data_IF_339490050597
#
_entry.id   IF_339490050597
#
_cell.length_a   1.000
_cell.length_b   1.000
_cell.length_c   1.000
_cell.angle_alpha   90.00
_cell.angle_beta   90.00
_cell.angle_gamma   90.00
#
_symmetry.space_group_name_H-M   'P 1'
#
loop_
_entity.id
_entity.type
_entity.pdbx_description
1 polymer ?
#
# COMPACT_ATOMS: atom_id res chain seq x y z
N UNK A 1 -24.37 18.26 23.41
CA UNK A 1 -25.15 17.86 22.37
C UNK A 1 -23.74 17.47 21.25
N UNK A 2 -22.65 18.06 21.21
CA UNK A 2 -21.36 18.01 20.36
C UNK A 2 -20.43 16.69 20.45
N UNK A 3 -20.51 16.54 21.88
CA UNK A 3 -20.11 14.62 22.11
C UNK A 3 -20.87 13.80 21.62
N UNK A 4 -22.15 13.83 21.69
CA UNK A 4 -23.09 13.05 20.94
C UNK A 4 -23.22 12.99 19.69
N UNK A 5 -23.31 13.90 18.41
CA UNK A 5 -22.72 14.09 17.15
C UNK A 5 -21.26 13.48 17.37
N UNK A 6 -20.59 13.87 17.28
CA UNK A 6 -18.73 12.90 17.20
C UNK A 6 -19.39 11.36 17.55
N UNK A 7 -19.70 10.77 18.75
CA UNK A 7 -19.85 9.92 18.45
C UNK A 7 -21.17 8.91 17.29
N UNK A 8 -21.99 9.87 17.08
CA UNK A 8 -22.64 9.43 16.28
C UNK A 8 -21.88 9.23 14.71
N UNK A 9 -21.19 10.32 14.24
CA UNK A 9 -20.45 10.48 13.44
C UNK A 9 -19.51 8.85 13.41
N UNK A 10 -19.06 8.96 14.01
CA UNK A 10 -18.00 7.56 14.21
C UNK A 10 -18.67 6.45 14.56
N UNK A 11 -20.05 6.46 14.68
CA UNK A 11 -20.37 5.16 14.68
C UNK A 11 -21.37 4.58 13.49
N UNK A 12 -21.52 6.27 12.91
CA UNK A 12 -21.95 6.04 11.19
C UNK A 12 -20.62 5.77 10.47
N UNK A 13 -19.15 6.09 10.15
CA UNK A 13 -18.00 5.93 9.84
C UNK A 13 -17.49 4.44 10.10
N UNK A 14 -17.61 3.89 11.56
CA UNK A 14 -17.44 2.47 11.60
C UNK A 14 -18.25 1.46 11.12
N UNK A 15 -19.81 1.63 10.93
CA UNK A 15 -20.69 0.89 10.82
C UNK A 15 -21.36 0.38 9.03
N UNK A 16 -21.05 1.94 8.75
CA UNK A 16 -22.86 1.82 7.52
C UNK A 16 -21.35 1.54 6.32
N UNK A 17 -20.02 1.33 6.15
CA UNK A 17 -19.04 1.43 4.80
C UNK A 17 -19.32 -0.07 4.99
N UNK A 18 -18.80 -0.50 6.09
CA UNK A 18 -18.55 -2.45 5.72
C UNK A 18 -20.45 -2.92 5.92
N UNK A 19 -21.19 -2.65 6.22
CA UNK A 19 -22.49 -2.81 5.75
C UNK A 19 -23.18 -2.44 4.66
N UNK A 20 -22.49 -1.82 3.74
CA UNK A 20 -22.24 -1.46 2.29
C UNK A 20 -22.41 -2.70 1.86
N UNK A 21 -20.90 -2.77 2.03
CA UNK A 21 -19.71 -3.56 1.21
C UNK A 21 -20.34 -5.14 1.44
N UNK A 22 -21.38 -5.25 2.97
CA UNK A 22 -21.65 -6.98 2.81
C UNK A 22 -23.01 -7.19 2.08
N UNK A 23 -23.38 -5.90 2.28
CA UNK A 23 -25.24 -5.62 1.29
C UNK A 23 -25.08 -6.18 -0.13
N UNK A 24 -23.83 -5.03 -0.91
CA UNK A 24 -24.08 -5.01 -2.37
C UNK A 24 -22.74 -6.21 -2.49
N UNK A 25 -21.76 -6.65 -1.60
CA UNK A 25 -20.83 -7.68 -2.01
C UNK A 25 -21.50 -8.95 -2.40
N UNK A 26 -22.73 -9.40 -1.26
CA UNK A 26 -23.70 -10.21 -1.59
C UNK A 26 -24.32 -10.41 -3.07
N UNK A 27 -24.72 -9.06 -3.23
CA UNK A 27 -25.53 -8.92 -4.82
C UNK A 27 -24.52 -9.36 -5.84
N UNK A 28 -23.53 -8.83 -5.71
CA UNK A 28 -22.02 -9.39 -6.86
C UNK A 28 -21.61 -10.34 -6.66
N UNK A 29 -22.18 -11.15 -6.08
CA UNK A 29 -21.61 -12.64 -5.84
C UNK A 29 -23.21 -13.41 -6.53
N UNK A 30 -24.16 -13.06 -6.31
CA UNK A 30 -25.33 -13.74 -7.09
C UNK A 30 -25.81 -13.25 -8.63
N UNK A 31 -24.53 -12.35 -9.27
CA UNK A 31 -24.79 -11.96 -10.58
C UNK A 31 -24.46 -13.17 -11.62
N UNK A 32 -24.97 -13.42 -12.23
CA UNK A 32 -24.60 -14.18 -13.53
C UNK A 32 -23.13 -13.53 -14.76
N UNK A 33 -22.25 -13.27 -13.60
CA UNK A 33 -21.00 -12.83 -14.40
C UNK A 33 -20.09 -13.94 -13.97
N UNK A 34 -18.47 -13.65 -15.09
CA UNK A 34 -17.60 -14.15 -14.63
C UNK A 34 -16.73 -14.00 -13.58
N UNK A 35 -16.17 -15.04 -12.78
CA UNK A 35 -15.24 -15.23 -11.75
C UNK A 35 -14.26 -13.66 -11.33
N UNK A 36 -14.02 -13.52 -12.97
CA UNK A 36 -13.07 -12.51 -12.59
C UNK A 36 -13.53 -11.02 -12.57
N UNK A 37 -15.29 -10.57 -13.20
CA UNK A 37 -15.91 -9.75 -13.46
C UNK A 37 -16.24 -9.74 -11.60
N UNK A 38 -16.63 -10.11 -10.89
CA UNK A 38 -17.21 -10.69 -9.74
C UNK A 38 -16.23 -9.95 -8.78
N UNK A 39 -15.19 -10.35 -9.03
CA UNK A 39 -13.63 -9.87 -8.05
C UNK A 39 -13.35 -8.60 -8.55
N UNK A 40 -13.07 -8.15 -9.23
CA UNK A 40 -13.07 -6.95 -9.90
C UNK A 40 -14.27 -6.00 -9.28
N UNK A 41 -15.50 -6.35 -9.48
CA UNK A 41 -16.66 -5.54 -9.17
C UNK A 41 -16.56 -5.67 -6.81
N UNK A 42 -15.93 -6.38 -6.84
CA UNK A 42 -16.05 -6.74 -5.22
C UNK A 42 -14.82 -5.61 -4.73
N UNK A 43 -13.81 -5.75 -5.10
CA UNK A 43 -13.16 -4.16 -4.87
C UNK A 43 -13.05 -3.35 -4.94
N UNK A 44 -14.06 -2.85 -6.52
CA UNK A 44 -14.12 -1.58 -6.85
C UNK A 44 -14.92 -1.31 -5.58
N UNK A 45 -15.90 -1.97 -5.26
CA UNK A 45 -17.20 -1.68 -4.27
C UNK A 45 -16.08 -1.22 -3.07
N UNK A 46 -14.96 -2.50 -2.38
CA UNK A 46 -14.48 -1.90 -1.32
C UNK A 46 -13.35 -0.35 -1.24
N UNK A 47 -12.80 -0.20 -2.57
CA UNK A 47 -12.44 1.11 -2.89
C UNK A 47 -13.53 1.93 -2.66
N UNK A 48 -14.70 2.23 -2.80
CA UNK A 48 -15.20 2.68 -2.93
C UNK A 48 -16.08 2.82 -1.57
N UNK A 49 -15.84 1.96 -0.95
CA UNK A 49 -16.65 2.39 0.67
C UNK A 49 -15.20 2.59 1.49
N UNK A 50 -13.97 2.21 1.42
CA UNK A 50 -12.89 3.03 2.39
C UNK A 50 -12.95 4.89 1.69
N UNK A 51 -13.17 5.27 0.45
CA UNK A 51 -12.60 6.57 -0.08
C UNK A 51 -13.95 7.38 0.81
N UNK A 52 -15.24 6.28 0.92
CA UNK A 52 -16.37 7.05 0.94
C UNK A 52 -16.58 7.18 2.98
N UNK A 53 -15.91 6.12 3.25
CA UNK A 53 -15.59 5.96 4.89
C UNK A 53 -14.77 7.34 5.06
N UNK A 54 -13.74 7.64 4.24
CA UNK A 54 -13.18 8.96 4.39
C UNK A 54 -13.33 9.76 4.32
N UNK A 55 -13.74 10.46 3.38
CA UNK A 55 -14.94 11.75 3.10
C UNK A 55 -15.43 11.82 4.10
N UNK A 56 -16.65 10.71 4.14
CA UNK A 56 -17.27 11.45 5.16
C UNK A 56 -16.70 11.62 6.73
N UNK A 57 -15.70 10.92 7.46
CA UNK A 57 -15.09 11.21 8.49
C UNK A 57 -14.61 12.25 8.23
N UNK A 58 -13.36 13.13 7.41
CA UNK A 58 -13.09 13.92 7.06
C UNK A 58 -13.60 15.15 6.86
N UNK A 59 -15.03 15.20 6.27
CA UNK A 59 -16.32 16.63 6.53
C UNK A 59 -16.37 15.96 7.76
N UNK A 60 -16.99 15.37 8.46
CA UNK A 60 -17.74 15.39 9.78
C UNK A 60 -16.46 15.71 10.97
N UNK A 61 -15.45 15.16 10.82
CA UNK A 61 -14.29 15.67 11.25
C UNK A 61 -14.40 17.70 11.47
N UNK A 62 -13.90 17.77 10.39
CA UNK A 62 -13.99 19.33 9.81
C UNK A 62 -14.92 20.01 10.33
N UNK A 63 -16.13 20.04 10.13
CA UNK A 63 -17.42 20.40 10.51
C UNK A 63 -17.51 20.22 12.31
N UNK A 64 -17.57 19.13 12.80
CA UNK A 64 -17.75 18.85 14.14
C UNK A 64 -16.33 19.19 14.98
N UNK A 65 -15.51 19.55 14.49
CA UNK A 65 -14.20 20.40 15.23
C UNK A 65 -13.66 19.62 16.02
N UNK A 66 -14.06 18.15 15.92
CA UNK A 66 -13.10 17.15 16.46
C UNK A 66 -11.94 16.99 16.86
N UNK A 67 -10.89 17.82 16.35
CA UNK A 67 -9.81 18.13 16.55
C UNK A 67 -9.26 19.10 17.75
N UNK A 68 -10.19 20.34 17.91
CA UNK A 68 -10.19 20.99 19.14
C UNK A 68 -11.15 20.06 20.57
N UNK A 69 -12.23 19.35 19.81
CA UNK A 69 -12.39 18.48 21.53
C UNK A 69 -11.02 17.04 21.62
N UNK A 70 -11.07 16.84 20.85
CA UNK A 70 -9.71 15.66 21.17
C UNK A 70 -9.06 16.38 21.83
N UNK A 71 -7.99 17.17 21.80
CA UNK A 71 -7.45 18.33 22.58
C UNK A 71 -7.73 18.43 24.29
N UNK A 72 -8.98 19.18 23.84
CA UNK A 72 -9.47 19.46 25.55
C UNK A 72 -9.48 18.14 26.39
N UNK A 73 -9.79 16.62 25.73
CA UNK A 73 -9.87 15.68 26.27
C UNK A 73 -7.84 15.13 26.59
N UNK A 74 -7.90 15.30 25.74
CA UNK A 74 -6.30 14.64 25.87
C UNK A 74 -5.37 15.73 27.37
N UNK A 75 -5.28 16.84 27.15
CA UNK A 75 -4.60 18.42 27.70
C UNK A 75 -4.95 17.71 28.98
N UNK A 76 -6.31 17.34 29.93
CA UNK A 76 -6.54 16.79 30.77
C UNK A 76 -5.80 15.71 31.64
N UNK A 77 -5.30 14.89 30.40
CA UNK A 77 -4.87 13.50 31.30
C UNK A 77 -3.23 13.56 31.54
N UNK A 78 -3.43 13.05 32.89
CA UNK A 78 -1.70 13.36 33.74
C UNK A 78 -0.57 12.33 32.93
N UNK A 79 -0.34 12.91 31.40
CA UNK A 79 0.34 11.79 30.90
C UNK A 79 1.43 12.76 30.52
N UNK A 80 2.88 11.71 30.47
CA UNK A 80 3.70 12.51 29.32
C UNK A 80 3.38 13.33 28.04
N UNK A 81 4.25 14.45 27.45
CA UNK A 81 3.81 14.53 25.86
C UNK A 81 3.76 13.54 25.10
N UNK A 82 4.75 12.70 25.10
CA UNK A 82 4.97 11.85 24.64
C UNK A 82 3.49 10.82 24.00
N UNK A 83 2.95 10.02 24.89
CA UNK A 83 1.75 9.62 25.53
C UNK A 83 0.32 10.27 25.30
N UNK A 84 0.53 11.83 25.10
CA UNK A 84 -0.67 12.48 24.90
C UNK A 84 -0.73 12.49 22.98
N UNK A 85 0.23 12.80 22.86
CA UNK A 85 0.37 12.08 21.16
C UNK A 85 -0.22 11.05 20.72
N UNK A 86 -0.02 9.63 20.98
CA UNK A 86 -0.51 8.85 20.76
C UNK A 86 -2.14 8.70 21.06
N UNK A 87 -2.32 8.80 22.01
CA UNK A 87 -3.06 9.19 23.01
C UNK A 87 -4.55 9.69 21.90
N UNK A 88 -3.73 11.78 21.35
CA UNK A 88 -4.59 11.96 20.51
C UNK A 88 -4.63 11.63 19.07
N UNK A 89 -3.86 11.02 18.74
CA UNK A 89 -4.20 10.39 17.13
C UNK A 89 -4.87 9.03 17.10
N UNK A 90 -4.52 8.48 18.54
CA UNK A 90 -5.38 6.91 18.68
C UNK A 90 -7.38 7.59 18.77
N UNK A 91 -7.53 8.44 19.31
CA UNK A 91 -8.50 8.97 18.98
C UNK A 91 -9.34 9.88 17.81
N UNK A 92 -8.48 10.33 16.99
CA UNK A 92 -8.89 10.40 15.76
C UNK A 92 -8.81 9.39 14.28
N UNK A 93 -7.88 8.65 14.86
CA UNK A 93 -7.91 7.75 13.68
C UNK A 93 -8.29 6.83 13.90
N UNK A 94 -8.61 6.04 14.81
CA UNK A 94 -9.49 4.56 15.72
C UNK A 94 -10.82 4.13 14.73
N UNK A 95 -11.86 5.73 14.40
CA UNK A 95 -12.81 5.23 13.79
C UNK A 95 -12.80 4.82 12.10
N UNK A 96 -11.43 5.58 11.48
CA UNK A 96 -11.23 4.97 10.54
C UNK A 96 -11.06 3.53 10.14
N UNK A 97 -9.88 3.25 10.97
CA UNK A 97 -8.97 2.31 11.33
C UNK A 97 -10.06 0.90 11.49
N UNK A 98 -11.12 1.27 12.96
CA UNK A 98 -11.51 -0.09 13.04
C UNK A 98 -12.55 -0.06 11.37
N UNK A 99 -13.35 1.17 10.88
CA UNK A 99 -14.05 0.98 9.38
C UNK A 99 -13.53 0.48 8.64
N UNK A 100 -11.97 0.48 8.47
CA UNK A 100 -11.10 0.06 7.30
C UNK A 100 -11.12 -1.48 7.12
N UNK A 101 -10.87 -1.89 8.56
CA UNK A 101 -10.39 -3.16 9.36
C UNK A 101 -11.72 -3.95 8.72
N UNK A 102 -12.97 -3.50 9.03
CA UNK A 102 -14.05 -4.28 8.87
C UNK A 102 -14.87 -4.67 7.76
N UNK A 103 -14.98 -3.03 6.70
CA UNK A 103 -14.33 -3.37 5.05
C UNK A 103 -13.32 -4.42 4.75
N UNK A 104 -12.34 -4.50 4.82
CA UNK A 104 -11.19 -5.68 4.46
C UNK A 104 -11.74 -6.39 4.94
N UNK A 105 -11.93 -7.23 6.35
CA UNK A 105 -12.66 -8.27 6.91
C UNK A 105 -14.16 -8.72 5.72
N UNK A 106 -14.52 -7.91 5.53
CA UNK A 106 -15.99 -8.03 4.50
C UNK A 106 -15.78 -8.65 3.07
N UNK A 107 -14.59 -7.80 2.33
CA UNK A 107 -13.70 -8.57 1.23
C UNK A 107 -13.28 -9.54 1.15
N UNK A 108 -12.29 -9.95 2.27
CA UNK A 108 -11.59 -11.16 2.30
C UNK A 108 -12.64 -12.27 2.71
N UNK A 109 -13.83 -12.29 3.36
CA UNK A 109 -14.77 -12.79 3.53
C UNK A 109 -15.46 -13.33 1.91
N UNK A 110 -15.73 -12.23 1.41
CA UNK A 110 -16.57 -12.36 0.27
C UNK A 110 -15.71 -12.73 -0.82
N UNK A 111 -14.68 -12.73 -0.61
CA UNK A 111 -13.45 -13.49 -2.48
C UNK A 111 -13.52 -14.52 -1.60
N UNK A 112 -13.32 -14.84 -0.66
CA UNK A 112 -13.41 -16.48 -0.45
C UNK A 112 -14.09 -17.45 -1.07
N UNK A 113 -15.65 -16.99 -1.16
CA UNK A 113 -16.41 -17.61 -1.89
C UNK A 113 -16.61 -17.27 -3.78
N UNK A 114 -15.45 -16.25 -4.12
CA UNK A 114 -15.19 -16.31 -5.65
C UNK A 114 -13.55 -17.22 -6.38
N UNK A 115 -12.97 -16.93 -5.47
CA UNK A 115 -11.67 -17.54 -5.39
C UNK A 115 -11.77 -19.40 -4.92
N UNK A 116 -12.15 -19.63 -4.03
CA UNK A 116 -12.36 -20.54 -3.11
C UNK A 116 -11.43 -21.35 -3.02
N UNK A 117 -10.28 -20.17 -1.96
CA UNK A 117 -9.06 -19.87 -1.76
C UNK A 117 -9.50 -20.56 0.00
N UNK A 118 -8.36 -21.22 0.72
CA UNK A 118 -8.68 -21.67 1.75
C UNK A 118 -8.18 -20.65 2.79
N UNK A 119 -8.29 -20.01 3.26
CA UNK A 119 -8.53 -18.96 4.35
C UNK A 119 -8.97 -19.57 5.96
N UNK A 120 -7.70 -19.80 6.41
CA UNK A 120 -8.19 -20.83 8.18
C UNK A 120 -8.80 -19.48 8.75
N UNK A 121 -8.33 -18.55 8.86
CA UNK A 121 -9.08 -17.49 9.60
C UNK A 121 -8.53 -16.11 9.02
N UNK A 122 -9.60 -14.95 8.24
CA UNK A 122 -9.55 -14.15 7.53
C UNK A 122 -9.21 -12.72 8.64
N UNK A 123 -10.05 -13.07 9.49
CA UNK A 123 -9.80 -11.86 10.36
C UNK A 123 -8.36 -11.68 10.98
N UNK A 124 -7.92 -12.84 10.76
CA UNK A 124 -6.21 -12.60 11.65
C UNK A 124 -5.37 -12.27 10.63
N UNK A 125 -6.00 -12.79 9.46
CA UNK A 125 -4.97 -12.10 7.94
C UNK A 125 -5.09 -10.48 7.75
N UNK A 126 -6.25 -10.26 8.00
CA UNK A 126 -6.70 -8.60 7.68
C UNK A 126 -5.65 -7.91 9.23
N UNK A 127 -6.16 -8.64 10.67
CA UNK A 127 -5.51 -7.92 11.54
C UNK A 127 -3.82 -7.93 11.21
N UNK A 128 -3.24 -9.26 11.00
CA UNK A 128 -1.74 -9.02 10.33
C UNK A 128 -1.29 -7.83 9.62
N UNK A 129 -2.02 -7.69 8.58
CA UNK A 129 -1.74 -6.73 7.08
C UNK A 129 -2.32 -5.74 8.40
N UNK A 130 -2.96 -5.20 8.77
CA UNK A 130 -2.91 -3.75 9.52
C UNK A 130 -1.94 -3.58 10.34
N UNK A 131 -1.72 -4.56 11.46
CA UNK A 131 -0.74 -4.43 12.75
C UNK A 131 0.61 -4.40 11.83
N UNK A 132 1.23 -4.65 10.68
CA UNK A 132 2.36 -4.54 9.57
C UNK A 132 2.68 -2.94 9.15
N UNK A 133 1.30 -2.10 8.90
CA UNK A 133 1.18 -0.97 8.22
C UNK A 133 1.10 0.11 9.26
N UNK A 134 0.26 -0.50 10.16
CA UNK A 134 0.24 0.98 11.55
C UNK A 134 1.60 0.76 12.36
N UNK A 135 1.87 -0.70 12.31
CA UNK A 135 3.35 -0.75 13.28
C UNK A 135 4.40 0.29 12.81
N UNK A 136 4.09 -0.08 11.53
CA UNK A 136 5.13 0.96 10.49
C UNK A 136 5.57 2.37 11.11
N UNK A 137 3.86 2.87 10.92
CA UNK A 137 3.33 4.38 10.78
C UNK A 137 3.57 4.45 12.40
N UNK A 138 3.22 3.73 13.32
CA UNK A 138 3.36 4.29 14.50
C UNK A 138 4.92 4.56 14.92
N UNK A 139 5.77 3.00 14.46
CA UNK A 139 7.09 2.92 14.98
C UNK A 139 7.92 4.34 14.57
N UNK A 140 7.73 4.70 12.92
CA UNK A 140 8.05 5.72 12.54
C UNK A 140 7.73 7.31 13.19
N UNK A 141 6.05 7.86 13.72
CA UNK A 141 6.03 8.73 14.22
C UNK A 141 6.87 8.06 16.00
N UNK A 142 6.71 7.17 16.68
CA UNK A 142 7.60 7.39 17.72
C UNK A 142 8.69 7.51 18.22
N UNK A 143 9.90 7.16 16.72
CA UNK A 143 10.85 7.52 16.49
C UNK A 143 11.28 8.91 16.22
N UNK A 144 10.24 9.68 15.25
CA UNK A 144 10.16 11.25 15.14
C UNK A 144 10.14 12.02 16.39
N UNK A 145 8.82 11.64 17.05
CA UNK A 145 8.83 12.27 17.94
C UNK A 145 9.91 12.28 19.30
N UNK A 146 10.19 11.27 19.50
CA UNK A 146 11.82 11.18 19.96
C UNK A 146 12.46 11.91 19.65
N UNK A 147 13.07 12.34 18.53
CA UNK A 147 13.97 12.96 18.01
C UNK A 147 13.52 14.49 18.40
N UNK A 148 12.44 14.67 18.23
CA UNK A 148 11.80 16.52 18.45
C UNK A 148 11.63 16.51 19.75
N UNK A 149 11.14 15.96 20.98
CA UNK A 149 11.93 15.88 22.14
C UNK A 149 13.07 16.21 22.95
N UNK A 150 13.86 15.34 22.12
CA UNK A 150 15.20 15.13 22.83
C UNK A 150 16.33 15.88 22.49
N UNK A 151 16.36 16.57 20.96
CA UNK A 151 17.12 17.08 20.45
C UNK A 151 16.85 18.72 20.22
N UNK A 152 17.95 19.50 20.55
CA UNK A 152 17.82 20.52 20.70
C UNK A 152 17.28 21.82 19.70
N UNK A 153 16.23 22.45 20.32
CA UNK A 153 15.14 23.12 19.41
C UNK A 153 15.77 24.23 18.14
N UNK A 154 17.54 24.09 18.53
CA UNK A 154 18.25 25.03 17.64
C UNK A 154 17.75 24.33 16.18
N UNK A 155 18.15 23.05 16.32
CA UNK A 155 18.05 22.37 14.94
C UNK A 155 16.83 21.91 15.25
N UNK A 156 15.69 21.21 15.60
CA UNK A 156 14.34 21.02 15.90
C UNK A 156 13.27 22.24 15.13
N UNK A 157 13.56 23.21 15.27
CA UNK A 157 13.01 24.40 14.60
C UNK A 157 13.46 24.93 12.97
N UNK A 158 14.09 23.83 12.32
CA UNK A 158 14.39 24.36 11.08
C UNK A 158 14.24 23.59 10.21
N UNK A 159 13.32 23.78 8.95
CA UNK A 159 12.93 22.90 8.40
C UNK A 159 13.83 21.85 7.30
N UNK A 160 15.09 22.11 7.22
CA UNK A 160 16.08 21.85 6.51
C UNK A 160 16.31 20.52 7.51
N UNK A 161 16.43 20.97 8.72
CA UNK A 161 16.46 19.31 10.05
C UNK A 161 15.75 18.76 9.77
N UNK A 162 14.27 18.90 9.56
CA UNK A 162 13.27 18.12 9.40
C UNK A 162 13.21 17.20 7.95
N UNK A 163 13.77 18.02 7.15
CA UNK A 163 14.09 16.99 5.55
C UNK A 163 14.84 16.16 5.72
N UNK A 164 15.93 16.26 6.53
CA UNK A 164 17.14 15.78 6.20
C UNK A 164 16.69 14.59 7.46
N UNK A 165 16.18 14.43 8.33
CA UNK A 165 15.76 12.74 9.05
C UNK A 165 14.29 12.49 8.59
N UNK A 166 13.50 12.91 8.06
CA UNK A 166 12.36 12.67 7.54
C UNK A 166 13.33 11.44 6.37
N UNK A 167 14.31 12.12 5.74
CA UNK A 167 15.08 11.41 4.42
C UNK A 167 15.59 10.61 5.00
N UNK A 168 16.16 10.57 6.19
CA UNK A 168 16.98 9.44 6.67
C UNK A 168 16.27 8.23 7.17
N UNK A 169 14.91 8.49 8.07
CA UNK A 169 14.19 7.50 8.34
C UNK A 169 13.18 6.87 7.45
N UNK A 170 13.33 7.39 5.77
CA UNK A 170 12.63 7.15 4.45
C UNK A 170 13.66 6.01 3.82
N UNK A 171 14.50 6.56 3.94
CA UNK A 171 16.08 5.54 3.56
C UNK A 171 16.29 4.12 4.12
N UNK A 172 15.83 4.56 5.74
CA UNK A 172 15.92 3.69 6.54
C UNK A 172 14.77 2.20 6.67
N UNK A 173 13.76 2.90 6.23
CA UNK A 173 12.17 2.41 6.08
C UNK A 173 12.73 1.32 5.26
N UNK A 174 12.78 2.13 3.93
CA UNK A 174 13.30 1.27 2.39
C UNK A 174 14.29 0.02 2.27
N UNK A 175 15.71 0.71 3.24
CA UNK A 175 16.71 -0.05 3.60
C UNK A 175 16.52 -1.79 4.58
N UNK A 176 15.74 -1.37 5.48
CA UNK A 176 15.55 -2.39 6.37
C UNK A 176 14.22 -2.80 6.79
N UNK A 177 13.04 -1.93 5.97
CA UNK A 177 11.65 -3.21 6.30
C UNK A 177 11.95 -4.27 5.14
N UNK A 178 12.47 -4.45 4.20
CA UNK A 178 13.24 -6.03 3.98
C UNK A 178 13.20 -7.35 5.07
N UNK A 179 13.67 -6.50 6.05
CA UNK A 179 14.63 -7.80 7.35
C UNK A 179 13.11 -8.20 8.52
N UNK A 180 12.21 -7.07 8.61
CA UNK A 180 11.00 -7.40 8.69
C UNK A 180 9.76 -8.47 7.79
N UNK A 181 9.87 -7.80 6.76
CA UNK A 181 8.61 -8.32 5.07
C UNK A 181 9.38 -10.20 5.42
N UNK A 182 10.34 -10.00 5.34
CA UNK A 182 10.54 -11.60 4.97
C UNK A 182 10.47 -11.96 6.27
N UNK A 183 10.37 -12.03 7.56
CA UNK A 183 9.64 -12.62 8.64
C UNK A 183 8.20 -12.78 9.00
N UNK A 184 7.24 -11.67 8.44
CA UNK A 184 6.53 -12.13 8.03
C UNK A 184 5.39 -12.78 6.96
N UNK A 185 4.46 -13.65 7.38
CA UNK A 185 3.75 -14.92 6.85
C UNK A 185 4.60 -16.40 7.01
N UNK A 186 3.74 -17.59 6.32
CA UNK A 186 4.71 -18.73 6.25
C UNK A 186 5.03 -19.30 5.48
N UNK A 187 6.73 -19.32 5.74
CA UNK A 187 7.52 -19.53 4.42
C UNK A 187 7.38 -21.20 4.12
N UNK A 188 7.92 -21.68 3.06
CA UNK A 188 7.24 -23.08 2.34
C UNK A 188 8.64 -23.31 2.13
N UNK A 189 8.62 -24.83 1.82
CA UNK A 189 9.64 -25.70 1.38
C UNK A 189 9.90 -25.08 -0.31
N UNK A 190 11.28 -25.14 -0.44
CA UNK A 190 11.16 -24.31 -1.95
C UNK A 190 12.80 -25.52 -2.12
N UNK A 191 12.44 -25.66 -3.59
CA UNK A 191 13.02 -27.05 -4.26
C UNK A 191 14.19 -26.22 -4.43
N UNK A 192 15.63 -26.62 -3.96
CA UNK A 192 16.79 -26.43 -4.01
C UNK A 192 17.42 -26.51 -5.34
N UNK A 193 16.61 -27.18 -6.49
CA UNK A 193 17.27 -27.03 -8.05
C UNK A 193 16.91 -25.85 -8.36
N UNK A 194 15.65 -25.88 -8.47
CA UNK A 194 14.95 -24.35 -9.17
C UNK A 194 15.21 -23.21 -8.28
N UNK A 195 15.49 -23.30 -6.89
CA UNK A 195 16.04 -21.81 -6.44
C UNK A 195 17.68 -21.62 -6.85
N UNK A 196 18.23 -23.06 -6.92
CA UNK A 196 19.71 -22.32 -7.56
C UNK A 196 19.38 -21.66 -8.98
N UNK A 197 18.54 -22.47 -9.98
CA UNK A 197 18.46 -21.77 -11.08
C UNK A 197 17.66 -20.54 -11.16
N UNK A 198 17.21 -20.10 -10.43
CA UNK A 198 16.69 -18.79 -10.29
C UNK A 198 17.55 -17.44 -9.78
N UNK A 199 18.54 -17.85 -8.98
CA UNK A 199 19.14 -17.81 -8.64
C UNK A 199 20.55 -17.25 -9.40
N UNK A 200 20.89 -18.13 -10.14
CA UNK A 200 21.94 -18.01 -11.33
C UNK A 200 21.21 -17.22 -12.39
N UNK A 201 20.43 -17.45 -12.58
CA UNK A 201 19.30 -16.07 -13.35
C UNK A 201 19.40 -14.79 -13.42
N UNK A 202 19.18 -14.30 -11.78
CA UNK A 202 19.74 -13.52 -11.15
C UNK A 202 21.06 -13.06 -11.81
N UNK A 203 21.83 -13.43 -11.63
CA UNK A 203 23.26 -13.39 -11.30
C UNK A 203 23.35 -13.35 -12.92
N UNK A 204 22.98 -14.30 -13.68
CA UNK A 204 23.25 -13.61 -15.57
C UNK A 204 22.87 -12.27 -15.79
N UNK A 205 21.72 -12.12 -14.76
CA UNK A 205 20.80 -10.48 -15.40
C UNK A 205 21.89 -9.63 -14.37
N UNK A 206 22.79 -9.68 -13.95
CA UNK A 206 23.76 -8.94 -13.06
C UNK A 206 23.06 -8.51 -11.85
N UNK A 207 21.97 -8.70 -11.22
CA UNK A 207 21.28 -8.64 -10.12
C UNK A 207 21.72 -9.53 -8.73
N UNK A 208 22.63 -8.76 -7.76
CA UNK A 208 22.40 -9.37 -6.83
C UNK A 208 21.52 -9.45 -5.73
N UNK A 209 21.05 -10.71 -5.44
CA UNK A 209 19.85 -10.89 -4.22
C UNK A 209 20.68 -11.78 -3.14
N UNK A 210 19.94 -11.69 -2.05
CA UNK A 210 20.31 -12.54 -0.73
C UNK A 210 19.82 -13.58 -1.19
N UNK A 211 18.72 -13.93 -1.48
CA UNK A 211 17.82 -15.07 -1.05
C UNK A 211 16.30 -15.19 -1.76
N UNK A 212 15.86 -15.70 -2.40
CA UNK A 212 14.60 -16.34 -3.24
C UNK A 212 13.98 -16.81 -1.88
N UNK A 213 12.75 -17.01 -1.69
CA UNK A 213 12.12 -17.39 -0.60
C UNK A 213 10.25 -17.66 -1.28
N UNK A 214 10.33 -18.42 -1.35
CA UNK A 214 8.74 -18.89 -1.48
C UNK A 214 7.94 -18.78 0.24
N UNK A 215 6.69 -18.26 -0.53
CA UNK A 215 5.79 -18.01 1.23
C UNK A 215 4.73 -18.60 0.80
N UNK A 216 3.64 -19.34 1.55
CA UNK A 216 2.74 -19.12 1.48
C UNK A 216 1.89 -20.39 2.12
N UNK A 217 0.94 -21.41 1.73
CA UNK A 217 0.54 -22.91 2.46
C UNK A 217 -0.33 -23.51 1.32
N UNK A 218 -0.56 -24.54 1.20
CA UNK A 218 -1.64 -25.19 0.29
C UNK A 218 -2.97 -25.10 0.42
N UNK A 219 -3.66 -24.45 -1.03
CA UNK A 219 -4.80 -24.41 -1.13
C UNK A 219 -4.98 -22.73 -0.91
N UNK A 220 -4.02 -22.15 -0.84
CA UNK A 220 -3.86 -20.22 -1.24
C UNK A 220 -3.49 -20.39 -2.87
N UNK A 221 -4.61 -19.62 -3.32
CA UNK A 221 -4.73 -19.13 -4.64
C UNK A 221 -4.05 -17.35 -5.39
N UNK A 222 -2.89 -17.84 -4.63
CA UNK A 222 -2.88 -16.33 -5.01
C UNK A 222 -1.13 -16.47 -5.85
N UNK A 223 -1.03 -16.03 -7.07
CA UNK A 223 0.27 -16.12 -7.55
C UNK A 223 0.81 -14.66 -7.82
N UNK A 224 1.90 -14.86 -6.98
CA UNK A 224 2.36 -13.37 -6.64
C UNK A 224 3.96 -13.59 -6.59
N UNK A 225 4.70 -12.52 -7.26
CA UNK A 225 6.17 -12.46 -6.93
C UNK A 225 6.36 -11.42 -6.60
N UNK A 226 7.82 -10.74 -5.89
CA UNK A 226 8.16 -9.45 -5.23
C UNK A 226 9.42 -9.54 -5.27
N UNK A 227 10.23 -8.09 -5.44
CA UNK A 227 10.74 -8.03 -4.97
C UNK A 227 11.15 -7.01 -3.94
N UNK A 228 11.75 -6.90 -2.65
CA UNK A 228 12.17 -5.95 -1.67
C UNK A 228 13.77 -5.91 -1.48
N UNK A 229 13.72 -4.69 -0.85
CA UNK A 229 15.37 -3.89 -0.60
C UNK A 229 16.10 -3.38 -1.65
N UNK A 230 16.71 -2.54 -1.00
CA UNK A 230 17.54 -0.87 -2.28
C UNK A 230 19.41 -1.30 -1.49
N UNK A 231 19.07 -2.03 -0.89
CA UNK A 231 20.73 -2.31 -0.50
C UNK A 231 20.96 -4.32 -1.09
N UNK A 232 21.69 -4.42 -1.73
CA UNK A 232 21.66 -5.86 -2.58
C UNK A 232 22.40 -6.89 -1.13
N UNK A 233 22.63 -6.89 -0.11
CA UNK A 233 22.52 -7.25 0.83
C UNK A 233 21.45 -8.01 1.90
N UNK A 234 20.24 -6.83 1.67
CA UNK A 234 19.14 -7.17 1.86
C UNK A 234 18.11 -7.28 1.22
N UNK A 235 18.52 -7.88 -0.03
CA UNK A 235 17.42 -7.89 -0.95
C UNK A 235 16.88 -9.37 -0.93
N UNK A 236 15.67 -9.05 -1.20
CA UNK A 236 15.25 -10.76 -1.20
C UNK A 236 13.88 -10.39 -2.41
N UNK A 237 13.79 -11.86 -3.48
CA UNK A 237 13.03 -11.98 -4.07
C UNK A 237 11.85 -12.71 -3.13
N UNK A 238 10.88 -12.45 -2.98
CA UNK A 238 9.57 -13.42 -2.29
C UNK A 238 8.60 -14.05 -3.86
N UNK A 239 8.32 -15.47 -3.76
CA UNK A 239 7.32 -16.42 -4.52
C UNK A 239 6.04 -16.35 -3.75
N UNK A 240 5.10 -16.53 -4.62
CA UNK A 240 4.34 -17.16 -3.91
C UNK A 240 3.88 -18.76 -3.74
N UNK A 241 3.82 -19.82 -2.92
CA UNK A 241 3.57 -20.99 -3.14
C UNK A 241 3.19 -21.46 -4.46
N UNK A 242 1.98 -20.46 -4.43
CA UNK A 242 0.84 -21.02 -6.06
C UNK A 242 1.73 -20.20 -7.05
N UNK A 243 2.67 -19.47 -7.49
CA UNK A 243 2.95 -19.18 -8.13
C UNK A 243 3.90 -20.78 -8.44
N UNK A 244 4.79 -20.49 -8.25
CA UNK A 244 5.53 -21.64 -8.07
C UNK A 244 5.44 -23.09 -8.87
N UNK A 245 4.37 -23.75 -7.79
CA UNK A 245 2.83 -24.38 -8.34
C UNK A 245 2.67 -24.92 -9.50
N UNK A 246 2.00 -23.81 -10.43
CA UNK A 246 1.01 -23.64 -11.48
C UNK A 246 2.59 -23.16 -12.74
N UNK A 247 2.95 -22.18 -12.63
CA UNK A 247 3.83 -21.81 -13.45
C UNK A 247 5.14 -22.58 -14.15
N UNK A 248 5.08 -22.82 -15.85
CA UNK A 248 6.21 -23.15 -15.93
C UNK A 248 7.70 -22.68 -15.43
N UNK A 249 8.61 -23.13 -15.82
CA UNK A 249 9.78 -22.91 -15.46
C UNK A 249 10.36 -20.88 -15.74
N UNK A 250 9.91 -21.41 -16.92
CA UNK A 250 10.09 -20.23 -18.27
C UNK A 250 9.13 -18.90 -17.54
N UNK A 251 8.15 -19.36 -17.75
CA UNK A 251 6.84 -18.49 -17.09
C UNK A 251 7.37 -17.52 -15.66
N UNK A 252 7.91 -18.67 -15.10
CA UNK A 252 8.83 -18.20 -13.50
C UNK A 252 9.58 -17.35 -13.71
N UNK A 253 10.64 -17.64 -14.78
CA UNK A 253 12.01 -16.71 -15.11
C UNK A 253 11.47 -15.10 -15.80
N UNK A 254 10.28 -15.30 -16.45
CA UNK A 254 9.70 -14.18 -17.03
C UNK A 254 9.07 -13.05 -15.83
N UNK A 255 8.70 -13.53 -14.80
CA UNK A 255 7.65 -12.84 -13.80
C UNK A 255 8.74 -12.65 -13.20
N UNK A 256 10.28 -13.22 -13.10
CA UNK A 256 11.50 -12.54 -12.06
C UNK A 256 12.12 -11.80 -13.21
N UNK A 257 12.28 -11.82 -14.15
CA UNK A 257 12.77 -10.88 -15.29
C UNK A 257 11.79 -9.70 -14.85
N UNK A 258 10.72 -9.45 -14.60
CA UNK A 258 9.89 -8.10 -14.47
C UNK A 258 10.33 -7.72 -13.41
N UNK A 259 10.23 -8.95 -12.02
CA UNK A 259 10.79 -8.32 -10.67
C UNK A 259 12.02 -7.80 -10.66
N UNK A 260 13.50 -7.91 -11.75
CA UNK A 260 14.39 -7.64 -12.01
C UNK A 260 14.49 -6.32 -12.57
N UNK A 261 13.98 -6.16 -13.71
CA UNK A 261 13.44 -5.25 -14.47
C UNK A 261 12.94 -3.72 -12.83
N UNK A 262 12.10 -4.01 -11.84
CA UNK A 262 12.28 -2.42 -11.04
C UNK A 262 13.48 -2.87 -10.65
N UNK A 263 14.43 -3.50 -10.21
CA UNK A 263 15.72 -3.07 -9.35
C UNK A 263 16.33 -2.26 -10.68
N UNK A 264 16.49 -2.83 -11.72
CA UNK A 264 17.46 -1.94 -12.52
C UNK A 264 16.90 -0.87 -13.03
N UNK A 265 15.65 -0.77 -13.18
CA UNK A 265 14.98 0.66 -13.06
C UNK A 265 15.42 1.58 -11.43
N UNK A 266 15.22 0.95 -10.65
CA UNK A 266 15.75 1.76 -9.23
C UNK A 266 14.61 1.62 -8.72
N UNK A 267 13.41 1.34 -9.33
CA UNK A 267 11.77 1.81 -9.00
C UNK A 267 11.72 2.13 -7.27
N UNK A 268 12.40 1.42 -6.88
CA UNK A 268 12.01 1.00 -5.13
C UNK A 268 12.96 2.47 -4.78
N UNK A 269 14.19 2.77 -5.58
CA UNK A 269 14.99 4.19 -4.50
C UNK A 269 13.82 5.52 -5.53
N UNK A 270 13.29 5.21 -6.59
CA UNK A 270 12.11 6.39 -6.85
C UNK A 270 10.98 5.94 -5.89
N UNK A 271 10.58 5.13 -5.42
CA UNK A 271 9.36 5.47 -4.72
C UNK A 271 9.81 6.14 -2.92
N UNK A 272 11.19 5.98 -2.88
CA UNK A 272 11.89 6.75 -1.51
C UNK A 272 11.78 7.85 -2.16
N UNK A 273 12.19 8.56 -2.98
CA UNK A 273 12.34 9.98 -3.79
C UNK A 273 11.15 10.46 -3.91
N UNK A 274 10.09 9.71 -4.35
CA UNK A 274 8.84 10.61 -3.98
C UNK A 274 8.16 10.62 -2.98
N UNK A 275 8.74 9.76 -1.67
CA UNK A 275 8.12 9.94 -0.15
C UNK A 275 8.69 11.17 0.25
N UNK A 276 10.07 11.56 0.07
CA UNK A 276 10.95 12.58 0.59
C UNK A 276 10.36 13.60 -0.68
N UNK A 277 10.39 13.49 -1.59
CA UNK A 277 9.88 14.95 -2.66
C UNK A 277 8.70 15.35 -1.76
N UNK A 278 7.51 14.33 -1.80
CA UNK A 278 6.09 14.72 -0.84
C UNK A 278 6.41 15.55 0.17
N UNK A 279 7.07 14.95 1.01
CA UNK A 279 7.39 16.18 2.50
C UNK A 279 7.63 17.46 1.90
N UNK A 280 9.11 17.11 1.44
CA UNK A 280 9.44 18.89 -0.22
C UNK A 280 8.35 19.64 -0.47
N UNK A 281 7.44 19.15 -0.85
CA UNK A 281 6.29 19.85 -1.89
C UNK A 281 5.08 19.98 -0.06
N UNK A 282 4.91 19.46 0.94
CA UNK A 282 4.26 19.80 1.39
C UNK A 282 4.63 21.06 2.72
N UNK A 283 5.99 20.60 2.80
CA UNK A 283 7.08 21.86 3.39
C UNK A 283 6.58 23.39 2.32
N UNK A 284 6.88 23.09 1.31
CA UNK A 284 6.34 24.44 0.38
C UNK A 284 5.20 25.34 0.41
N UNK A 285 4.22 23.90 0.84
CA UNK A 285 2.48 24.50 0.61
C UNK A 285 2.95 25.50 1.66
N UNK A 286 3.27 24.66 3.16
CA UNK A 286 2.95 24.77 4.68
C UNK A 286 3.51 26.33 4.37
N UNK A 287 5.28 26.37 4.03
CA UNK A 287 5.79 27.97 3.65
C UNK A 287 4.70 29.19 2.79
N UNK A 288 4.53 29.02 1.79
CA UNK A 288 3.58 29.99 0.91
C UNK A 288 2.31 30.46 1.72
N UNK A 289 1.47 29.37 2.40
CA UNK A 289 0.40 29.81 3.45
C UNK A 289 0.78 30.59 4.37
N UNK A 290 1.52 30.42 5.30
CA UNK A 290 2.03 31.29 6.00
C UNK A 290 2.55 32.50 5.66
N UNK A 291 3.57 32.44 4.73
CA UNK A 291 3.79 33.82 3.85
C UNK A 291 2.57 34.64 3.29
N UNK A 292 1.40 34.14 3.37
CA UNK A 292 -0.03 34.58 2.59
C UNK A 292 -1.35 34.59 4.38
N UNK A 293 0.15 34.53 5.68
CA UNK A 293 -0.72 34.70 7.07
C UNK A 293 -1.64 33.86 7.18
N UNK A 294 -1.56 32.97 6.42
CA UNK A 294 -2.74 31.41 6.84
C UNK A 294 -1.91 30.56 7.74
N UNK A 295 -2.18 30.64 9.06
CA UNK A 295 -2.24 29.50 9.94
C UNK A 295 -2.50 27.98 9.90
N UNK A 296 -1.46 26.95 9.41
CA UNK A 296 -2.07 25.60 8.82
C UNK A 296 -2.79 24.99 10.19
N UNK A 297 -2.65 25.56 11.32
CA UNK A 297 -3.05 24.59 12.51
C UNK A 297 -3.93 25.44 13.19
N UNK A 298 -4.88 26.43 12.60
CA UNK A 298 -5.75 27.81 13.12
C UNK A 298 -7.23 27.38 13.13
N UNK A 299 -7.60 26.15 12.37
CA UNK A 299 -8.90 25.55 11.96
C UNK A 299 -8.85 23.99 11.65
N UNK A 300 -9.79 23.28 11.96
CA UNK A 300 -9.45 22.06 11.53
C UNK A 300 -10.06 21.90 9.59
N UNK A 301 -10.58 23.15 9.29
CA UNK A 301 -10.80 23.23 7.88
C UNK A 301 -9.32 23.45 6.82
N UNK A 302 -9.09 24.32 7.87
CA UNK A 302 -7.02 24.93 6.95
C UNK A 302 -6.42 23.59 7.24
N UNK A 303 -6.74 22.82 8.31
CA UNK A 303 -5.69 21.66 8.50
C UNK A 303 -5.71 20.80 7.72
N UNK A 304 -7.17 19.93 7.21
CA UNK A 304 -7.54 19.00 6.69
C UNK A 304 -7.63 19.11 5.27
N UNK A 305 -7.90 20.85 4.62
CA UNK A 305 -7.85 20.99 3.11
C UNK A 305 -6.56 21.56 2.70
N UNK A 306 -5.37 21.32 3.77
CA UNK A 306 -4.31 22.05 3.61
C UNK A 306 -3.57 20.64 3.09
N UNK A 307 -3.59 19.74 4.35
CA UNK A 307 -2.82 18.01 4.38
C UNK A 307 -3.56 17.06 3.35
N UNK A 308 -5.03 17.07 3.45
CA UNK A 308 -5.16 16.00 2.34
C UNK A 308 -5.44 16.20 1.27
N UNK A 309 -6.03 17.45 0.52
CA UNK A 309 -6.23 17.47 -0.74
C UNK A 309 -4.91 17.66 -1.81
N UNK A 310 -4.21 18.02 -1.44
CA UNK A 310 -2.73 18.12 -2.02
C UNK A 310 -1.44 16.47 -2.10
N UNK A 311 -2.03 16.18 -0.61
CA UNK A 311 -1.45 14.41 -0.11
C UNK A 311 -2.06 13.46 -1.55
N UNK A 312 -3.57 13.51 -1.96
CA UNK A 312 -4.34 12.71 -2.63
C UNK A 312 -3.87 12.76 -3.85
N UNK A 313 -3.84 14.42 -4.06
CA UNK A 313 -3.25 14.84 -5.61
C UNK A 313 -1.79 13.76 -6.03
N UNK A 314 -1.10 14.59 -4.92
CA UNK A 314 0.51 13.50 -4.92
C UNK A 314 0.15 12.06 -4.83
N UNK A 315 -0.79 11.76 -4.47
CA UNK A 315 -1.02 10.11 -4.29
C UNK A 315 -0.93 9.88 -5.56
N UNK A 316 -2.65 10.31 -5.59
CA UNK A 316 -3.13 9.51 -7.05
C UNK A 316 -2.36 10.08 -8.25
N UNK A 317 -2.48 11.34 -8.02
CA UNK A 317 -2.06 11.96 -9.86
C UNK A 317 -0.58 11.51 -9.49
N UNK A 318 0.37 12.16 -8.92
CA UNK A 318 2.12 12.46 -9.66
C UNK A 318 2.84 10.67 -9.07
N UNK A 319 2.19 10.09 -8.15
CA UNK A 319 3.01 8.73 -7.76
C UNK A 319 2.71 7.53 -8.55
N UNK A 320 0.80 7.81 -8.14
CA UNK A 320 0.12 6.48 -9.29
C UNK A 320 0.54 6.77 -10.54
N UNK A 321 1.01 8.36 -11.45
CA UNK A 321 1.71 8.16 -12.35
C UNK A 321 2.86 7.50 -12.86
N UNK A 322 3.74 7.95 -11.94
CA UNK A 322 5.01 7.52 -11.78
C UNK A 322 5.50 5.91 -11.94
N UNK A 323 4.17 5.29 -10.66
CA UNK A 323 4.43 3.46 -10.73
C UNK A 323 4.05 2.78 -11.35
N UNK A 324 2.60 3.44 -12.01
CA UNK A 324 2.33 2.90 -13.65
C UNK A 324 3.64 2.34 -14.69
N UNK A 325 4.40 4.15 -15.03
CA UNK A 325 5.11 4.24 -15.76
C UNK A 325 6.59 3.16 -15.80
N UNK A 326 6.48 2.53 -14.61
CA UNK A 326 7.75 1.82 -13.99
C UNK A 326 7.07 0.39 -14.41
N UNK A 327 6.19 -0.11 -14.08
CA UNK A 327 5.41 -1.27 -14.83
C UNK A 327 5.84 -1.71 -16.00
N UNK A 328 5.27 -0.43 -16.82
CA UNK A 328 5.74 -0.79 -18.42
C UNK A 328 7.28 -0.93 -18.77
N UNK A 329 8.30 -0.23 -18.02
CA UNK A 329 9.37 -0.48 -17.96
C UNK A 329 9.81 -1.66 -17.60
N UNK A 330 9.83 -2.08 -17.15
CA UNK A 330 9.75 -3.82 -16.01
C UNK A 330 9.42 -4.75 -17.14
N UNK A 331 8.14 -4.61 -17.26
CA UNK A 331 7.46 -5.48 -18.74
C UNK A 331 8.64 -5.92 -20.01
N UNK A 332 8.53 -4.21 -20.57
CA UNK A 332 10.20 -3.99 -21.73
C UNK A 332 11.15 -4.59 -21.56
N UNK A 333 11.59 -5.15 -20.07
CA UNK A 333 13.25 -5.43 -19.39
C UNK A 333 12.35 -7.12 -19.82
N UNK A 334 11.50 -7.51 -19.28
CA UNK A 334 11.31 -9.08 -18.89
C UNK A 334 10.80 -9.55 -20.50
N UNK A 335 10.15 -8.64 -21.59
CA UNK A 335 10.17 -9.23 -23.09
C UNK A 335 11.47 -9.31 -22.96
N UNK A 336 12.60 -8.58 -23.29
CA UNK A 336 13.48 -8.42 -23.59
C UNK A 336 14.02 -9.60 -23.07
N UNK A 337 14.12 -10.23 -21.91
CA UNK A 337 14.90 -11.24 -21.22
C UNK A 337 14.61 -12.19 -21.74
N UNK A 338 13.20 -12.74 -21.48
CA UNK A 338 12.33 -14.09 -21.38
C UNK A 338 11.68 -14.26 -23.20
N UNK A 339 11.72 -13.72 -23.75
CA UNK A 339 11.03 -13.02 -24.90
C UNK A 339 9.44 -12.45 -24.63
N UNK A 340 9.07 -11.84 -25.41
CA UNK A 340 7.75 -11.16 -25.28
C UNK A 340 6.44 -12.13 -25.42
N UNK A 341 6.36 -12.95 -25.89
CA UNK A 341 5.11 -13.68 -25.97
C UNK A 341 5.45 -15.01 -24.57
N UNK A 342 6.38 -14.76 -24.05
CA UNK A 342 6.35 -15.48 -22.72
C UNK A 342 6.32 -14.80 -21.95
N UNK A 343 6.31 -13.59 -21.96
CA UNK A 343 6.02 -12.52 -20.94
C UNK A 343 4.56 -12.42 -20.97
N UNK A 344 3.80 -12.25 -22.25
CA UNK A 344 2.72 -11.72 -22.46
C UNK A 344 2.10 -13.36 -22.32
N UNK A 345 2.57 -14.23 -22.05
CA UNK A 345 1.82 -15.68 -21.57
C UNK A 345 1.59 -15.82 -19.90
N UNK A 346 2.66 -15.70 -19.49
CA UNK A 346 2.91 -14.94 -17.96
C UNK A 346 2.06 -13.72 -17.40
N UNK A 347 1.87 -12.60 -18.43
CA UNK A 347 0.69 -11.78 -17.38
C UNK A 347 -0.61 -11.84 -17.61
N UNK A 348 -1.06 -13.03 -18.81
CA UNK A 348 -2.35 -13.30 -18.97
C UNK A 348 -2.76 -14.51 -17.68
N UNK A 349 -1.33 -15.53 -17.63
CA UNK A 349 -1.72 -16.09 -16.72
C UNK A 349 -2.24 -15.82 -15.14
N UNK A 350 -1.04 -14.65 -14.93
CA UNK A 350 -0.81 -13.96 -13.93
C UNK A 350 -2.66 -13.19 -13.49
N UNK A 351 -3.23 -12.95 -14.17
CA UNK A 351 -4.67 -12.37 -14.09
C UNK A 351 -5.49 -13.63 -14.26
N UNK A 352 -5.47 -14.87 -14.76
CA UNK A 352 -6.44 -15.81 -14.72
C UNK A 352 -6.59 -16.45 -13.32
N UNK A 353 -5.04 -16.79 -12.68
CA UNK A 353 -4.72 -17.06 -11.71
C UNK A 353 -5.26 -16.27 -10.58
N UNK A 354 -4.94 -15.15 -10.68
CA UNK A 354 -5.65 -14.48 -9.36
C UNK A 354 -6.91 -13.53 -9.77
N UNK A 355 -7.83 -13.99 -10.90
CA UNK A 355 -9.11 -13.88 -11.06
C UNK A 355 -9.08 -12.30 -10.98
N UNK A 356 -8.28 -11.52 -11.88
CA UNK A 356 -8.10 -10.30 -12.34
C UNK A 356 -8.80 -10.33 -13.79
N UNK A 357 -9.87 -9.10 -14.07
CA UNK A 357 -9.99 -9.17 -15.66
C UNK A 357 -8.60 -8.54 -16.68
N UNK A 358 -8.87 -8.59 -17.85
CA UNK A 358 -7.96 -7.76 -18.56
C UNK A 358 -7.70 -6.55 -18.22
N UNK A 359 -8.93 -6.14 -18.92
CA UNK A 359 -9.45 -4.59 -18.63
C UNK A 359 -9.77 -4.11 -17.41
N UNK A 360 -9.79 -2.74 -16.98
CA UNK A 360 -9.70 -2.25 -15.61
C UNK A 360 -10.30 -0.87 -16.22
N UNK A 361 -11.27 0.20 -15.28
CA UNK A 361 -11.38 1.46 -15.62
C UNK A 361 -10.37 2.00 -14.91
N UNK A 362 -9.92 2.95 -15.93
CA UNK A 362 -8.57 4.09 -15.40
C UNK A 362 -8.74 4.92 -14.03
N UNK A 363 -9.80 4.93 -13.48
CA UNK A 363 -9.79 5.29 -11.87
C UNK A 363 -9.05 4.53 -10.81
N UNK A 364 -9.82 3.23 -11.20
CA UNK A 364 -9.24 2.30 -10.66
C UNK A 364 -7.93 1.35 -10.58
N UNK A 365 -7.40 1.97 -11.81
CA UNK A 365 -5.77 1.65 -12.52
C UNK A 365 -5.53 2.53 -11.33
N UNK A 366 -5.80 4.06 -11.67
CA UNK A 366 -5.14 5.11 -10.54
C UNK A 366 -4.72 4.63 -8.92
N UNK A 367 -5.96 4.33 -8.51
CA UNK A 367 -6.29 3.97 -7.26
C UNK A 367 -5.54 2.48 -6.71
N UNK A 368 -5.41 1.78 -7.50
CA UNK A 368 -4.82 0.61 -7.21
C UNK A 368 -3.03 0.49 -7.72
N UNK A 369 -2.45 1.63 -8.02
CA UNK A 369 -1.15 1.75 -8.60
C UNK A 369 -0.54 0.83 -9.72
N UNK A 370 -1.39 0.22 -10.10
CA UNK A 370 -0.93 -0.35 -11.81
C UNK A 370 -2.12 -0.45 -12.77
N UNK A 371 -1.41 -0.01 -14.09
CA UNK A 371 -2.23 -0.33 -15.18
C UNK A 371 -2.78 -1.40 -15.48
N UNK A 372 -3.58 -1.46 -15.95
CA UNK A 372 -4.57 -3.05 -16.78
C UNK A 372 -3.72 -4.08 -17.37
N UNK A 373 -3.88 -5.05 -17.49
CA UNK A 373 -3.45 -6.25 -17.85
C UNK A 373 -3.20 -6.03 -19.75
N UNK A 374 -4.72 -5.67 -20.23
CA UNK A 374 -4.24 -4.96 -21.34
C UNK A 374 -3.81 -3.71 -22.03
N UNK A 375 -3.82 -2.85 -20.81
CA UNK A 375 -2.44 -1.61 -21.35
C UNK A 375 -1.53 -2.31 -21.12
N UNK A 376 -1.01 -2.98 -20.60
CA UNK A 376 0.44 -4.04 -20.46
C UNK A 376 0.31 -4.80 -21.37
N UNK A 377 0.18 -5.76 -22.06
CA UNK A 377 0.22 -6.38 -23.02
C UNK A 377 0.02 -5.77 -24.45
N UNK A 378 -0.95 -4.21 -24.37
CA UNK A 378 -0.95 -3.76 -25.68
C UNK A 378 0.89 -2.95 -25.49
N UNK A 379 0.93 -2.29 -24.77
CA UNK A 379 2.43 -1.58 -24.70
C UNK A 379 3.42 -2.19 -25.23
N UNK A 380 3.70 -4.05 -24.55
CA UNK A 380 4.70 -5.01 -24.91
C UNK A 380 4.37 -5.58 -27.05
N UNK A 381 3.10 -5.30 -27.20
CA UNK A 381 2.67 -5.15 -28.85
C UNK A 381 3.08 -4.56 -29.74
N UNK A 382 3.06 -3.22 -29.45
CA UNK A 382 3.70 -2.27 -29.76
C UNK A 382 5.21 -1.56 -29.72
N UNK A 383 6.17 -2.51 -28.35
CA UNK A 383 7.34 -2.53 -28.82
C UNK A 383 8.00 -3.27 -29.67
N UNK A 384 8.94 -3.03 -30.57
CA UNK A 384 10.05 -3.35 -31.40
C UNK A 384 10.80 -4.56 -30.58
N UNK A 385 10.84 -5.30 -31.37
CA UNK A 385 11.95 -6.37 -30.73
C UNK A 385 13.07 -5.82 -30.65
#
# INVERSE_FOLDING_TARGET
MKTILILILWLVTIVVPPLIMRHWGRKILKRSISKKEKNYQLQKLGVICILGAFFVYLLGTMALEILDWALDIVDKLPLPPILLAFVFAAIIISPLLISIFLIMYEIVKLRVNITEEKIENPKKEVLKALAIILGSIVGFAFIWQLLMLYLPSTLTSKWWFDLLMYSILILAFFALFPLILIRVGTKSEFDPELKAELMRFCEEQGVKVRDIIVKGKPGQKLANAMVTGIIPRYRYVVLTRYLVDNFEEDEIKAVLAHEIGHIKGKHLWINAALSISWFVFWIGIVYVLHKFGIKVFSSSWVFFGIYFFPFFFWLFGIESWIIQRNEFKADEFAAKVSGKDTMIKALRKLADFNLTPERTGKWFNVLSFHPSIEERIKHLEEVEE
#
